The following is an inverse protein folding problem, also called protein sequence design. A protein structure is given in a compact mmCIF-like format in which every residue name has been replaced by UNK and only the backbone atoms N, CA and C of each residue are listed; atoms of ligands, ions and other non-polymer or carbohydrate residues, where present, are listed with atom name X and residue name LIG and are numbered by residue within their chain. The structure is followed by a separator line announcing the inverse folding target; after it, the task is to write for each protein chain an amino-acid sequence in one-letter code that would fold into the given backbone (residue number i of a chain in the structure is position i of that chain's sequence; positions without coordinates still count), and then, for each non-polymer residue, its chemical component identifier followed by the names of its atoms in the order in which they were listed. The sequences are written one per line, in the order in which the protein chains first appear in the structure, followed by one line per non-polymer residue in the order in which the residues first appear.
data_IF_959870932260
#
_entry.id   IF_959870932260
#
_cell.length_a   1.000
_cell.length_b   1.000
_cell.length_c   1.000
_cell.angle_alpha   90.00
_cell.angle_beta   90.00
_cell.angle_gamma   90.00
#
_symmetry.space_group_name_H-M   'P 1'
#
loop_
_entity.id
_entity.type
_entity.pdbx_description
1 polymer ?
#
# COMPACT_ATOMS: atom_id res chain seq x y z
N UNK A 1 -0.80 16.14 -47.51
CA UNK A 1 -0.56 15.85 -46.28
C UNK A 1 -1.48 15.17 -45.89
N UNK A 2 -1.17 13.97 -44.55
CA UNK A 2 -1.99 13.29 -44.94
C UNK A 2 -2.90 13.93 -43.27
N UNK A 3 -4.65 13.94 -43.20
CA UNK A 3 -4.60 14.70 -42.12
C UNK A 3 -4.62 13.46 -40.51
N UNK A 4 -4.35 12.94 -39.86
CA UNK A 4 -3.70 12.16 -38.95
C UNK A 4 -5.69 12.14 -37.95
N UNK A 5 -5.91 10.74 -37.89
CA UNK A 5 -7.19 10.52 -37.48
C UNK A 5 -7.66 10.69 -36.38
N UNK A 6 -8.45 11.40 -35.94
CA UNK A 6 -9.07 12.02 -34.46
C UNK A 6 -8.62 10.87 -33.38
N UNK A 7 -8.43 9.46 -33.29
CA UNK A 7 -8.06 8.26 -32.83
C UNK A 7 -6.32 8.28 -32.18
N UNK A 8 -5.51 8.91 -33.90
CA UNK A 8 -4.26 9.13 -33.51
C UNK A 8 -4.18 9.85 -32.53
N UNK A 9 -4.88 11.79 -32.82
CA UNK A 9 -4.59 12.38 -32.29
C UNK A 9 -4.45 12.52 -30.74
N UNK A 10 -5.61 11.63 -30.28
CA UNK A 10 -5.70 11.14 -28.86
C UNK A 10 -4.91 10.40 -28.64
N UNK A 11 -3.89 9.70 -28.94
CA UNK A 11 -2.78 8.40 -28.41
C UNK A 11 -1.82 9.68 -28.41
N UNK A 12 -1.60 10.43 -29.80
CA UNK A 12 -0.32 11.21 -29.47
C UNK A 12 -0.60 12.50 -28.26
N UNK A 13 -1.67 12.76 -27.88
CA UNK A 13 -1.72 13.49 -26.95
C UNK A 13 -1.47 12.37 -25.22
N UNK A 14 -2.62 11.18 -25.43
CA UNK A 14 -1.79 10.53 -24.19
C UNK A 14 -0.79 10.27 -24.28
N UNK A 15 0.01 10.10 -25.48
CA UNK A 15 1.40 10.30 -25.04
C UNK A 15 2.25 11.22 -24.71
N UNK A 16 1.80 12.54 -24.71
CA UNK A 16 2.54 13.25 -23.99
C UNK A 16 1.97 13.68 -22.83
N UNK A 17 0.99 13.13 -22.39
CA UNK A 17 1.18 12.50 -20.60
C UNK A 17 1.71 12.06 -19.92
N UNK A 18 3.08 11.60 -20.08
CA UNK A 18 3.65 11.05 -19.01
C UNK A 18 4.51 12.36 -17.93
N UNK A 19 4.47 13.27 -18.94
CA UNK A 19 4.61 14.39 -17.54
C UNK A 19 4.07 14.33 -16.78
N UNK A 20 2.57 14.40 -17.38
CA UNK A 20 1.35 14.38 -15.92
C UNK A 20 1.11 13.14 -15.43
N UNK A 21 1.41 12.21 -15.51
CA UNK A 21 1.39 10.99 -15.18
C UNK A 21 2.54 11.37 -13.96
N UNK A 22 4.09 11.47 -14.38
CA UNK A 22 5.11 11.55 -13.17
C UNK A 22 4.17 13.06 -12.55
N UNK A 23 4.06 13.99 -12.43
CA UNK A 23 3.23 15.42 -11.37
C UNK A 23 2.53 14.37 -10.93
N UNK A 24 1.57 13.80 -11.32
CA UNK A 24 0.38 13.41 -10.14
C UNK A 24 1.60 11.89 -9.52
N UNK A 25 1.83 11.34 -10.22
CA UNK A 25 2.34 10.04 -9.14
C UNK A 25 3.12 10.30 -7.45
N UNK A 26 3.49 11.54 -7.05
CA UNK A 26 3.60 11.91 -6.19
C UNK A 26 2.00 11.64 -5.08
N UNK A 27 1.11 12.70 -5.76
CA UNK A 27 -0.05 12.26 -4.79
C UNK A 27 -0.76 11.25 -5.16
N UNK A 28 -0.43 10.66 -6.14
CA UNK A 28 -1.13 9.07 -5.83
C UNK A 28 -0.68 8.27 -5.18
N UNK A 29 0.48 8.01 -4.89
CA UNK A 29 1.26 7.54 -4.01
C UNK A 29 1.13 7.67 -2.07
N UNK A 30 1.08 9.66 -2.12
CA UNK A 30 0.48 9.54 -0.86
C UNK A 30 -1.27 9.81 -0.43
N UNK A 31 -1.88 9.56 -1.52
CA UNK A 31 -3.75 9.25 -1.14
C UNK A 31 -3.67 7.88 -0.93
N UNK A 32 -2.63 6.79 -1.63
CA UNK A 32 -2.76 5.43 -1.43
C UNK A 32 -2.24 5.31 -0.25
N UNK A 33 -1.17 5.54 0.12
CA UNK A 33 -0.62 5.58 1.65
C UNK A 33 -1.34 6.04 2.97
N UNK A 34 -2.48 7.03 2.71
CA UNK A 34 -3.24 7.54 3.38
C UNK A 34 -4.63 6.50 3.69
N UNK A 35 -4.72 6.07 2.53
CA UNK A 35 -5.82 5.22 2.19
C UNK A 35 -5.62 4.11 3.14
N UNK A 36 -4.36 3.51 3.09
CA UNK A 36 -3.94 2.09 3.62
C UNK A 36 -4.06 1.96 5.30
N UNK A 37 -3.46 3.37 5.38
CA UNK A 37 -3.29 4.04 7.17
C UNK A 37 -4.65 3.59 7.90
N UNK A 38 -5.35 4.81 6.96
CA UNK A 38 -6.82 4.72 7.64
C UNK A 38 -7.64 3.29 7.13
N UNK A 39 -7.42 2.23 6.51
CA UNK A 39 -8.23 1.04 7.20
C UNK A 39 -7.50 0.31 7.88
N UNK A 40 -5.86 0.54 7.61
CA UNK A 40 -5.68 -0.60 9.07
C UNK A 40 -5.97 -0.04 10.26
N UNK A 41 -6.09 1.41 10.25
CA UNK A 41 -6.63 2.01 11.28
C UNK A 41 -8.15 1.41 11.69
N UNK A 42 -9.23 1.36 10.88
CA UNK A 42 -10.47 0.51 11.16
C UNK A 42 -10.41 -0.93 11.53
N UNK A 43 -9.39 -1.32 11.09
CA UNK A 43 -9.25 -2.76 10.95
C UNK A 43 -9.41 -2.78 12.51
N UNK A 44 -7.96 -2.63 12.86
CA UNK A 44 -7.54 -2.46 14.10
C UNK A 44 -8.59 -2.09 15.25
N UNK A 45 -9.68 -0.71 14.95
CA UNK A 45 -10.48 -0.57 15.82
C UNK A 45 -11.75 -1.03 15.95
N UNK A 46 -11.78 -2.16 14.64
CA UNK A 46 -13.12 -2.92 14.51
C UNK A 46 -12.92 -5.02 15.23
N UNK A 47 -11.27 -4.84 15.34
CA UNK A 47 -10.87 -6.05 15.97
C UNK A 47 -11.70 -6.64 17.83
N UNK A 48 -12.08 -7.46 17.54
CA UNK A 48 -12.33 -7.99 18.86
C UNK A 48 -11.06 -8.58 19.88
N UNK A 49 -11.37 -7.89 21.11
CA UNK A 49 -9.76 -8.19 21.71
C UNK A 49 -9.31 -9.20 22.08
N UNK A 50 -8.40 -9.14 22.02
CA UNK A 50 -7.50 -10.97 21.85
C UNK A 50 -7.90 -11.56 23.25
N UNK A 51 -8.19 -13.09 23.52
CA UNK A 51 -8.23 -13.42 24.80
C UNK A 51 -7.25 -13.65 25.19
N UNK A 52 -7.67 -14.51 26.78
CA UNK A 52 -5.90 -14.36 27.60
C UNK A 52 -5.30 -15.53 26.98
N UNK A 53 -5.95 -16.21 26.26
CA UNK A 53 -5.14 -17.58 25.98
C UNK A 53 -4.48 -17.49 24.58
N UNK A 54 -5.26 -16.36 24.14
CA UNK A 54 -4.51 -16.16 22.61
C UNK A 54 -3.60 -15.02 22.98
N UNK A 55 -3.14 -14.08 24.00
CA UNK A 55 -2.42 -13.29 24.19
C UNK A 55 -0.98 -14.15 24.69
N UNK A 56 -1.43 -15.05 25.55
CA UNK A 56 -0.33 -16.39 25.90
C UNK A 56 0.40 -16.94 24.54
N UNK A 57 -1.18 -17.50 23.61
CA UNK A 57 -0.06 -18.13 22.59
C UNK A 57 0.82 -17.16 21.82
N UNK A 58 -0.09 -15.89 21.91
CA UNK A 58 1.03 -14.94 20.68
C UNK A 58 2.42 -14.15 21.87
N UNK A 59 2.47 -13.84 22.79
CA UNK A 59 3.61 -14.13 23.61
C UNK A 59 4.68 -15.26 23.51
N UNK A 60 4.31 -16.27 23.43
CA UNK A 60 5.08 -17.49 23.32
C UNK A 60 5.60 -17.43 22.40
N UNK A 61 5.29 -17.13 21.31
CA UNK A 61 5.40 -16.89 19.45
C UNK A 61 6.79 -15.75 19.38
N UNK A 62 6.13 -14.77 19.91
CA UNK A 62 6.81 -13.63 20.12
C UNK A 62 8.17 -13.32 20.62
N UNK A 63 8.48 -14.97 21.65
CA UNK A 63 9.33 -14.75 22.84
C UNK A 63 10.29 -14.83 22.14
N UNK A 64 11.51 -14.22 21.89
CA UNK A 64 13.20 -14.28 21.87
C UNK A 64 13.49 -15.75 22.06
N UNK A 65 14.22 -16.38 20.80
CA UNK A 65 14.44 -17.33 21.18
C UNK A 65 15.97 -17.41 21.90
N UNK A 66 15.74 -16.74 22.82
CA UNK A 66 17.34 -17.37 23.66
C UNK A 66 17.77 -18.83 23.66
N UNK A 67 17.73 -19.31 22.51
CA UNK A 67 18.26 -20.36 22.29
C UNK A 67 19.55 -20.20 21.43
N UNK A 68 20.15 -18.79 21.97
CA UNK A 68 21.87 -19.06 20.96
C UNK A 68 22.41 -19.74 22.60
N UNK A 69 22.67 -21.06 22.24
CA UNK A 69 23.32 -22.11 23.31
C UNK A 69 24.62 -21.39 23.91
N UNK A 70 24.59 -21.25 25.33
CA UNK A 70 25.79 -21.21 25.87
C UNK A 70 26.66 -22.38 25.59
N UNK A 71 27.33 -22.90 24.47
CA UNK A 71 28.54 -23.85 24.91
C UNK A 71 29.35 -23.34 23.89
#
# INVERSE_FOLDING_TARGET
MPATSPSERARESWARTPDRAARLAPALTARKVYAAERYIQRLIDSAPPLSDEQRARLAALLAPTNTGSAA
#
